data_IF_864705645305
#
_entry.id   IF_864705645305
#
_cell.length_a   1.000
_cell.length_b   1.000
_cell.length_c   1.000
_cell.angle_alpha   90.00
_cell.angle_beta   90.00
_cell.angle_gamma   90.00
#
_symmetry.space_group_name_H-M   'P 1'
#
loop_
_entity.id
_entity.type
_entity.pdbx_description
1 polymer ?
#
# COMPACT_ATOMS: atom_id res chain seq x y z
N UNK A 1 9.26 -7.65 9.42
CA UNK A 1 8.96 -8.92 10.71
C UNK A 1 7.67 -7.98 11.57
N UNK A 2 7.15 -9.20 12.62
CA UNK A 2 6.12 -8.95 13.39
C UNK A 2 7.02 -7.21 14.27
N UNK A 3 5.85 -6.45 14.46
CA UNK A 3 6.36 -5.27 15.05
C UNK A 3 7.52 -3.98 13.73
N UNK A 4 7.75 -4.38 12.90
CA UNK A 4 7.82 -3.53 12.20
C UNK A 4 7.29 -2.62 11.38
N UNK A 5 7.31 -1.11 10.81
CA UNK A 5 6.84 -0.42 10.50
C UNK A 5 6.79 -0.24 8.69
N UNK A 6 6.22 -0.28 7.95
CA UNK A 6 6.22 0.41 6.45
C UNK A 6 5.47 1.42 6.31
N UNK A 7 6.60 2.73 5.60
CA UNK A 7 5.90 4.07 5.21
C UNK A 7 6.43 3.62 3.92
N UNK A 8 4.58 3.96 3.22
CA UNK A 8 4.62 4.69 2.08
C UNK A 8 4.34 5.98 1.78
N UNK A 9 5.92 6.73 1.00
CA UNK A 9 6.22 7.81 1.28
C UNK A 9 5.26 8.45 -0.16
N UNK A 10 4.30 9.41 -0.01
CA UNK A 10 4.21 9.71 -0.94
C UNK A 10 4.64 11.04 -1.68
N UNK A 11 4.50 11.36 -2.77
CA UNK A 11 5.10 12.39 -3.89
C UNK A 11 4.85 13.54 -3.35
N UNK A 12 5.63 14.59 -3.31
CA UNK A 12 5.48 16.03 -2.51
C UNK A 12 6.22 16.24 -3.73
N UNK A 13 5.67 17.66 -4.34
CA UNK A 13 6.14 18.65 -4.66
C UNK A 13 5.96 20.34 -4.61
N UNK A 14 6.90 21.09 -5.24
CA UNK A 14 6.89 22.74 -5.14
C UNK A 14 5.38 22.92 -5.04
N UNK A 15 4.68 24.64 -4.17
CA UNK A 15 3.68 24.79 -4.79
C UNK A 15 3.62 25.70 -5.93
N UNK A 16 4.77 25.72 -7.14
CA UNK A 16 4.36 26.10 -8.29
C UNK A 16 3.81 25.52 -9.22
N UNK A 17 3.54 24.32 -9.10
CA UNK A 17 3.45 22.76 -9.68
C UNK A 17 1.90 23.22 -9.79
N UNK A 18 1.41 22.51 -10.80
CA UNK A 18 -0.43 22.83 -10.85
C UNK A 18 -0.60 21.50 -10.42
N UNK A 19 -1.67 21.20 -9.53
CA UNK A 19 -2.45 20.15 -8.60
C UNK A 19 -2.69 19.41 -9.63
N UNK A 20 -3.03 19.79 -10.87
CA UNK A 20 -3.39 19.44 -11.87
C UNK A 20 -2.57 18.14 -12.89
N UNK A 21 -1.43 18.08 -12.43
CA UNK A 21 -0.25 17.87 -13.10
C UNK A 21 0.53 16.47 -11.95
N UNK A 22 0.11 16.64 -10.43
CA UNK A 22 0.32 16.15 -9.66
C UNK A 22 0.36 14.72 -9.78
N UNK A 23 0.65 13.64 -9.19
CA UNK A 23 0.47 12.52 -8.76
C UNK A 23 -0.12 12.13 -7.48
N UNK A 24 -1.64 11.18 -7.37
CA UNK A 24 -1.97 10.68 -6.58
C UNK A 24 -2.75 9.50 -6.60
N UNK A 25 -2.84 9.09 -5.03
CA UNK A 25 -2.72 7.46 -5.46
C UNK A 25 -3.61 7.14 -4.20
N UNK A 26 -4.68 5.88 -3.87
CA UNK A 26 -4.77 5.53 -2.96
C UNK A 26 -3.99 3.70 -2.72
N UNK A 27 -3.25 3.73 -1.87
CA UNK A 27 -2.74 2.55 -1.49
C UNK A 27 -3.96 1.70 -0.77
N UNK A 28 -3.63 -0.45 -1.26
CA UNK A 28 -4.67 -0.97 -0.90
C UNK A 28 -4.28 -2.29 -0.83
N UNK A 29 -4.44 -2.63 0.84
CA UNK A 29 -3.63 -4.01 0.78
C UNK A 29 -4.98 -5.29 -0.12
N UNK A 30 -4.72 -5.77 -0.85
CA UNK A 30 -5.38 -6.50 -1.64
C UNK A 30 -4.77 -8.45 -1.21
N UNK A 31 -6.08 -9.02 -1.91
CA UNK A 31 -6.07 -10.67 -2.33
C UNK A 31 -4.85 -11.13 -3.26
N UNK A 32 -4.31 -12.36 -3.53
CA UNK A 32 -3.15 -12.56 -4.45
C UNK A 32 -4.09 -12.28 -5.78
N UNK A 33 -5.08 -12.60 -6.04
CA UNK A 33 -5.78 -12.91 -6.79
C UNK A 33 -5.93 -11.22 -7.54
N UNK A 34 -6.54 -10.47 -6.80
CA UNK A 34 -6.51 -9.17 -7.47
C UNK A 34 -5.31 -8.32 -7.60
N UNK A 35 -4.10 -9.04 -6.45
CA UNK A 35 -2.96 -8.23 -7.25
C UNK A 35 -2.23 -8.53 -8.64
N UNK A 36 -2.25 -9.68 -9.18
CA UNK A 36 -2.32 -10.51 -10.00
C UNK A 36 -3.06 -9.87 -11.00
N UNK A 37 -4.15 -9.09 -11.26
CA UNK A 37 -5.18 -9.11 -12.13
C UNK A 37 -5.39 -7.77 -12.10
N UNK A 38 -4.54 -7.41 -10.96
CA UNK A 38 -4.92 -5.52 -10.79
C UNK A 38 -6.00 -4.80 -10.63
N UNK A 39 -7.16 -5.57 -9.75
CA UNK A 39 -7.99 -5.22 -9.56
C UNK A 39 -8.19 -4.95 -8.10
N UNK A 40 -9.90 -3.78 -7.73
CA UNK A 40 -10.07 -4.05 -6.30
C UNK A 40 -11.15 -4.91 -5.95
N UNK A 41 -11.50 -5.85 -5.74
CA UNK A 41 -12.39 -6.78 -5.49
C UNK A 41 -12.88 -6.53 -3.43
N UNK A 42 -14.37 -6.99 -3.19
CA UNK A 42 -14.82 -6.56 -1.88
C UNK A 42 -13.85 -6.65 -0.82
N UNK A 43 -12.85 -7.10 -1.01
CA UNK A 43 -11.81 -8.04 0.51
C UNK A 43 -10.57 -6.81 0.40
N UNK A 44 -10.70 -6.34 -0.70
CA UNK A 44 -9.69 -4.96 -1.01
C UNK A 44 -9.74 -3.85 0.40
N UNK A 45 -8.37 -3.78 1.44
CA UNK A 45 -8.43 -2.64 2.07
C UNK A 45 -7.81 -1.50 2.02
N UNK A 46 -8.74 -0.29 2.04
CA UNK A 46 -7.72 0.76 2.05
C UNK A 46 -6.85 0.86 3.14
N UNK A 47 -5.42 1.34 2.52
CA UNK A 47 -4.92 1.89 3.86
C UNK A 47 -4.37 3.45 4.36
N UNK A 48 -4.80 3.86 3.17
CA UNK A 48 -4.61 5.64 2.81
C UNK A 48 -4.48 5.88 1.90
N UNK A 49 -4.40 7.32 1.66
CA UNK A 49 -4.47 8.43 -0.02
C UNK A 49 -3.29 9.14 -0.08
N UNK A 50 -2.74 9.20 -1.01
CA UNK A 50 -1.70 9.85 -1.44
C UNK A 50 -2.43 11.55 -2.11
N UNK A 51 -2.78 12.17 -1.49
CA UNK A 51 -3.78 13.36 -2.57
C UNK A 51 -3.60 14.72 -1.58
N UNK A 52 -2.72 14.86 -1.02
CA UNK A 52 -1.83 16.17 -0.54
C UNK A 52 -0.67 16.67 -1.56
N UNK A 53 -0.30 16.91 -2.52
CA UNK A 53 1.17 16.96 -3.57
C UNK A 53 1.62 17.70 -3.07
N UNK A 54 1.31 18.90 -2.14
CA UNK A 54 2.04 19.84 -1.73
C UNK A 54 2.41 19.84 -0.18
N UNK A 55 2.19 18.64 0.48
CA UNK A 55 2.63 18.37 2.19
C UNK A 55 3.70 17.18 2.00
N UNK A 56 4.55 17.20 2.47
CA UNK A 56 5.20 15.54 2.62
C UNK A 56 4.53 14.70 3.81
N UNK A 57 3.66 14.28 3.09
CA UNK A 57 2.93 12.63 3.61
C UNK A 57 3.40 11.82 3.37
N UNK A 58 2.38 10.42 4.18
CA UNK A 58 2.86 8.87 4.58
C UNK A 58 2.13 8.51 4.55
N UNK A 59 2.12 7.33 3.98
CA UNK A 59 0.56 5.83 4.66
C UNK A 59 1.40 5.06 5.17
N UNK A 60 1.26 4.80 6.74
CA UNK A 60 1.87 3.68 7.45
C UNK A 60 1.10 2.57 7.68
N UNK A 61 1.81 1.51 7.54
CA UNK A 61 1.31 0.35 8.08
C UNK A 61 2.64 -0.62 9.04
N UNK A 62 1.76 -0.67 10.16
CA UNK A 62 2.23 -1.62 11.15
C UNK A 62 2.12 -2.99 11.11
N UNK A 63 2.69 -3.78 11.22
CA UNK A 63 3.55 -4.97 11.09
C UNK A 63 2.77 -5.63 12.28
N UNK A 64 1.68 -5.90 12.73
CA UNK A 64 0.59 -6.37 14.51
C UNK A 64 0.30 -7.47 13.90
N UNK A 65 0.45 -8.61 15.17
CA UNK A 65 -0.58 -10.07 14.97
C UNK A 65 -2.21 -9.64 15.66
N UNK A 66 -2.20 -8.77 16.33
CA UNK A 66 -3.70 -8.39 16.76
C UNK A 66 -4.00 -7.11 17.04
N UNK A 67 -4.64 -6.10 16.25
CA UNK A 67 -4.43 -5.08 16.09
C UNK A 67 -5.79 -4.77 17.15
N UNK A 68 -5.66 -4.10 17.95
CA UNK A 68 -6.87 -3.18 19.49
C UNK A 68 -7.94 -2.46 18.54
N UNK A 69 -7.28 -1.73 17.43
CA UNK A 69 -8.30 -0.88 16.38
C UNK A 69 -8.68 -2.09 15.84
N UNK A 70 -10.01 -1.96 15.57
CA UNK A 70 -10.77 -2.72 14.60
C UNK A 70 -10.61 -2.10 12.45
N UNK A 71 -10.03 -1.10 12.64
CA UNK A 71 -10.02 -0.83 11.64
C UNK A 71 -8.17 -0.86 10.87
N UNK A 72 -7.73 -1.26 11.92
CA UNK A 72 -6.49 -1.49 11.35
C UNK A 72 -6.17 -3.06 11.16
N UNK A 73 -5.57 -3.63 10.32
CA UNK A 73 -4.91 -4.80 9.70
C UNK A 73 -4.56 -5.61 10.19
N UNK A 74 -4.84 -6.93 10.80
CA UNK A 74 -3.82 -7.96 11.53
C UNK A 74 -2.72 -8.26 10.20
N UNK A 75 -1.82 -8.65 10.74
CA UNK A 75 -0.34 -9.62 9.88
C UNK A 75 0.14 -10.33 10.68
N UNK A 76 0.18 -11.89 10.00
CA UNK A 76 0.93 -12.67 11.40
C UNK A 76 1.72 -13.13 10.13
N UNK A 77 2.62 -13.73 11.75
CA UNK A 77 4.28 -14.41 10.54
C UNK A 77 3.85 -15.19 9.73
N UNK A 78 5.20 -15.75 8.86
CA UNK A 78 5.06 -16.30 7.93
C UNK A 78 3.76 -16.30 6.53
N UNK A 79 3.40 -15.03 6.80
CA UNK A 79 2.19 -15.06 5.53
C UNK A 79 2.51 -14.11 4.58
N UNK A 80 2.15 -13.74 3.34
CA UNK A 80 2.51 -13.04 2.44
C UNK A 80 1.64 -12.28 2.00
N UNK A 81 1.50 -11.22 1.93
CA UNK A 81 0.56 -9.73 2.19
C UNK A 81 1.06 -8.97 0.12
N UNK A 82 -0.17 -8.51 -0.19
CA UNK A 82 0.36 -7.84 -1.42
C UNK A 82 -0.80 -6.47 -1.53
N UNK A 83 0.49 -5.43 -1.97
CA UNK A 83 -0.38 -4.18 -1.90
C UNK A 83 -0.60 -3.72 -3.42
N UNK A 84 -1.33 -3.04 -3.67
CA UNK A 84 -1.62 -2.30 -5.20
C UNK A 84 -2.17 -1.02 -4.98
N UNK A 85 -1.57 -0.34 -6.11
CA UNK A 85 -2.27 1.45 -6.06
C UNK A 85 -3.52 1.09 -7.70
N UNK A 86 -4.49 0.74 -7.61
CA UNK A 86 -5.22 0.79 -9.36
C UNK A 86 -5.49 2.57 -9.59
N UNK A 87 -5.27 3.46 -9.01
CA UNK A 87 -5.35 4.80 -9.54
C UNK A 87 -4.76 5.28 -10.63
N UNK A 88 -4.93 5.78 -11.56
CA UNK A 88 -4.33 6.37 -12.35
C UNK A 88 -3.17 7.25 -12.76
N UNK A 89 -3.18 7.94 -11.11
CA UNK A 89 -2.21 8.66 -10.99
C UNK A 89 -2.38 10.12 -11.10
N UNK A 90 -3.86 9.97 -11.41
CA UNK A 90 -4.47 11.58 -11.54
C UNK A 90 -5.46 12.05 -10.60
N UNK A 91 -5.85 13.29 -10.42
CA UNK A 91 -6.96 13.36 -9.52
C UNK A 91 -7.95 12.69 -9.65
N UNK A 92 -8.22 12.74 -11.12
CA UNK A 92 -9.50 12.35 -11.18
C UNK A 92 -9.74 10.86 -11.01
N UNK A 93 -8.56 9.74 -11.98
CA UNK A 93 -8.45 8.71 -11.95
C UNK A 93 -7.96 8.01 -10.23
N UNK A 94 -8.58 9.16 -9.08
CA UNK A 94 -8.19 8.39 -7.77
C UNK A 94 -8.76 7.03 -7.61
N UNK A 95 -10.42 6.77 -7.68
CA UNK A 95 -11.27 6.17 -7.71
C UNK A 95 -11.22 4.79 -8.42
N UNK A 96 -10.13 4.73 -9.38
CA UNK A 96 -10.75 3.46 -10.41
C UNK A 96 -10.37 2.59 -9.66
N UNK A 97 -11.29 1.25 -10.29
CA UNK A 97 -10.94 0.01 -9.31
C UNK A 97 -10.28 -1.16 -10.24
N UNK A 98 -9.72 -0.71 -11.32
CA UNK A 98 -9.05 -1.58 -11.97
C UNK A 98 -7.48 -1.31 -13.51
N UNK A 99 -6.59 -1.88 -12.98
CA UNK A 99 -5.86 -1.87 -13.72
C UNK A 99 -5.16 -0.64 -13.19
N UNK A 100 -5.24 0.67 -13.76
CA UNK A 100 -4.45 1.82 -13.33
C UNK A 100 -2.54 1.86 -13.39
N UNK A 101 -2.43 2.88 -12.51
CA UNK A 101 -0.95 2.37 -12.24
C UNK A 101 0.14 1.01 -11.48
N UNK A 102 -1.17 0.39 -10.95
CA UNK A 102 -0.82 -1.43 -10.93
C UNK A 102 -0.32 -1.95 -12.10
N UNK A 103 -0.99 -1.85 -13.10
CA UNK A 103 -0.83 -3.15 -14.57
C UNK A 103 0.07 -2.21 -15.51
N UNK A 104 -0.33 -0.63 -15.80
CA UNK A 104 0.23 0.12 -16.69
C UNK A 104 1.92 0.58 -16.22
N UNK A 105 1.95 0.48 -14.69
CA UNK A 105 3.48 1.07 -14.22
C UNK A 105 4.46 -0.60 -13.09
N UNK A 106 3.54 -1.41 -12.81
CA UNK A 106 3.79 -2.07 -12.03
C UNK A 106 4.17 -1.67 -10.28
N UNK A 107 3.08 -0.98 -10.05
CA UNK A 107 2.96 -0.19 -9.08
C UNK A 107 1.99 -0.84 -8.07
N UNK A 108 2.47 -2.41 -7.65
CA UNK A 108 2.34 -3.32 -6.72
C UNK A 108 3.48 -3.93 -5.89
N UNK A 109 3.42 -4.23 -4.74
CA UNK A 109 4.57 -4.49 -3.67
C UNK A 109 3.95 -6.15 -2.93
N UNK A 110 5.08 -6.95 -3.47
CA UNK A 110 4.53 -8.15 -2.42
C UNK A 110 5.55 -7.80 -0.54
N UNK A 111 4.95 -8.41 0.33
CA UNK A 111 5.75 -8.55 1.11
C UNK A 111 5.37 -9.51 2.24
N UNK A 112 6.85 -9.89 2.49
CA UNK A 112 6.47 -11.49 3.67
C UNK A 112 7.05 -11.15 4.65
N UNK A 113 5.74 -11.33 5.49
CA UNK A 113 6.34 -11.30 6.90
C UNK A 113 6.97 -12.15 7.38
N UNK A 114 7.67 -12.46 7.88
CA UNK A 114 9.26 -13.43 8.62
C UNK A 114 8.11 -13.94 9.66
N UNK A 115 8.85 -15.14 9.63
CA UNK A 115 8.16 -16.00 10.97
C UNK A 115 8.85 -15.41 12.79
N UNK A 116 8.31 -15.62 13.74
CA UNK A 116 8.93 -14.98 14.58
C UNK A 116 10.13 -16.50 15.08
N UNK A 117 11.44 -15.66 15.10
CA UNK A 117 12.26 -16.45 15.67
C UNK A 117 13.00 -17.35 14.79
N UNK A 118 13.43 -16.89 13.38
CA UNK A 118 14.87 -17.44 12.61
C UNK A 118 16.04 -16.14 12.63
N UNK A 119 16.15 -16.58 14.20
CA UNK A 119 17.88 -16.60 14.64
C UNK A 119 18.51 -17.72 14.43
N UNK A 120 19.26 -17.87 12.89
CA UNK A 120 19.76 -18.80 13.01
C UNK A 120 20.69 -19.19 14.07
N UNK A 121 20.96 -20.14 14.76
CA UNK A 121 22.32 -20.69 15.43
C UNK A 121 23.02 -21.09 14.50
N UNK A 122 24.02 -19.94 13.84
CA UNK A 122 25.14 -20.56 13.23
C UNK A 122 26.11 -21.09 14.31
N UNK A 123 26.35 -22.47 14.01
CA UNK A 123 27.63 -23.18 14.75
C UNK A 123 28.72 -22.61 14.37
#
# INVERSE_FOLDING_TARGET
MIGDVMDFVCPSYDSGVDFMKTEQSIIYRVSKEDYETCTLSSDARELGRCISPMKKDKVKVSFRLLSPNPSALDYLPGQIYYFITTSTGTPWGLDNHKGGLCSSHQLKMIIHVGDYGMKLMSI
#
